data_IF_552455829159
#
_entry.id   IF_552455829159
#
_cell.length_a   1.000
_cell.length_b   1.000
_cell.length_c   1.000
_cell.angle_alpha   90.00
_cell.angle_beta   90.00
_cell.angle_gamma   90.00
#
_symmetry.space_group_name_H-M   'P 1'
#
loop_
_entity.id
_entity.type
_entity.pdbx_description
1 polymer ?
#
# COMPACT_ATOMS: atom_id res chain seq x y z
N UNK A 1 -9.59 -28.43 5.27
CA UNK A 1 -8.96 -27.13 6.51
C UNK A 1 -8.12 -26.66 5.65
N UNK A 2 -8.26 -25.80 5.14
CA UNK A 2 -7.21 -24.58 4.57
C UNK A 2 -6.59 -23.71 5.51
N UNK A 3 -5.26 -23.18 5.79
CA UNK A 3 -4.79 -23.13 6.76
C UNK A 3 -5.35 -21.52 6.66
N UNK A 4 -6.04 -20.55 7.61
CA UNK A 4 -6.12 -19.76 7.79
C UNK A 4 -4.99 -18.57 7.12
N UNK A 5 -3.71 -19.17 7.05
CA UNK A 5 -2.51 -18.18 6.80
C UNK A 5 -2.84 -17.94 5.34
N UNK A 6 -3.05 -19.40 4.56
CA UNK A 6 -3.37 -19.82 2.84
C UNK A 6 -4.61 -18.18 2.89
N UNK A 7 -5.73 -18.29 3.45
CA UNK A 7 -6.64 -17.47 2.93
C UNK A 7 -6.19 -15.73 3.10
N UNK A 8 -5.43 -15.24 4.24
CA UNK A 8 -4.85 -14.68 4.15
C UNK A 8 -3.36 -13.83 3.13
N UNK A 9 -2.58 -14.57 3.08
CA UNK A 9 -1.92 -14.70 1.88
C UNK A 9 -2.18 -14.02 0.69
N UNK A 10 -4.20 -14.79 0.29
CA UNK A 10 -4.55 -14.22 -0.65
C UNK A 10 -5.29 -13.00 -0.94
N UNK A 11 -5.57 -12.67 -0.09
CA UNK A 11 -6.83 -11.43 0.22
C UNK A 11 -6.71 -10.02 -0.60
N UNK A 12 -5.40 -10.13 -0.92
CA UNK A 12 -4.99 -8.72 -1.98
C UNK A 12 -4.09 -9.14 -3.02
N UNK A 13 -4.83 -9.04 -4.36
CA UNK A 13 -4.47 -9.14 -5.91
C UNK A 13 -3.40 -8.52 -6.16
N UNK A 14 -2.87 -7.56 -5.11
CA UNK A 14 -1.99 -6.55 -5.59
C UNK A 14 -0.85 -5.97 -4.26
N UNK A 15 -0.20 -5.78 -4.97
CA UNK A 15 1.47 -5.62 -3.42
C UNK A 15 0.83 -4.36 -2.84
N UNK A 16 1.21 -3.69 -1.36
CA UNK A 16 1.06 -3.11 -0.64
C UNK A 16 1.22 -1.65 -1.24
N UNK A 17 2.48 -1.49 -1.84
CA UNK A 17 3.20 -0.34 -2.24
C UNK A 17 2.10 -0.23 -3.91
N UNK A 18 1.44 -0.98 -4.65
CA UNK A 18 0.79 -0.86 -5.60
C UNK A 18 -0.68 -0.39 -4.99
N UNK A 19 -0.98 -0.82 -4.36
CA UNK A 19 -2.38 -0.42 -3.74
C UNK A 19 -2.27 1.04 -3.02
N UNK A 20 -1.34 1.48 -2.46
CA UNK A 20 -1.18 2.85 -2.34
C UNK A 20 -0.84 3.53 -3.04
N UNK A 21 -0.04 3.48 -3.89
CA UNK A 21 0.46 4.11 -5.39
C UNK A 21 -0.84 4.42 -6.36
N UNK A 22 -2.04 3.25 -6.58
CA UNK A 22 -3.10 3.61 -7.35
C UNK A 22 -4.18 4.49 -6.22
N UNK A 23 -4.12 4.57 -5.07
CA UNK A 23 -4.46 5.28 -4.11
C UNK A 23 -3.76 7.13 -4.31
N UNK A 24 -2.91 7.15 -4.31
CA UNK A 24 -2.71 8.44 -4.61
C UNK A 24 -2.47 8.87 -5.88
N UNK A 25 -2.29 7.92 -7.19
CA UNK A 25 -2.76 8.32 -8.46
C UNK A 25 -4.08 9.03 -8.71
N UNK A 26 -5.57 7.85 -7.87
CA UNK A 26 -6.47 8.32 -7.80
C UNK A 26 -6.83 9.72 -7.04
N UNK A 27 -6.02 10.01 -5.93
CA UNK A 27 -6.30 11.48 -5.35
C UNK A 27 -5.47 12.61 -6.16
N UNK A 28 -4.51 12.68 -7.00
CA UNK A 28 -4.08 13.43 -7.79
C UNK A 28 -4.88 13.59 -9.37
N UNK A 29 -5.58 12.55 -9.65
CA UNK A 29 -5.83 12.64 -11.49
C UNK A 29 -7.52 12.67 -11.34
N UNK A 30 -8.30 12.04 -10.29
CA UNK A 30 -9.85 11.90 -9.74
C UNK A 30 -9.95 13.58 -9.66
N UNK A 31 -11.25 13.84 -10.34
CA UNK A 31 -12.24 15.15 -9.81
C UNK A 31 -13.08 14.81 -8.67
N UNK A 32 -13.19 14.05 -8.05
CA UNK A 32 -13.66 13.60 -6.68
C UNK A 32 -13.10 13.91 -5.68
N UNK A 33 -11.46 14.58 -6.19
CA UNK A 33 -10.30 14.94 -5.23
C UNK A 33 -9.61 15.87 -5.58
N UNK A 34 -8.35 15.86 -5.75
CA UNK A 34 -7.69 17.02 -6.55
C UNK A 34 -7.42 17.48 -8.10
N UNK A 35 -7.89 16.31 -8.63
CA UNK A 35 -7.79 16.02 -10.07
C UNK A 35 -8.62 16.84 -10.49
N UNK A 36 -8.69 16.61 -12.41
CA UNK A 36 -10.04 16.65 -12.91
C UNK A 36 -10.77 16.27 -13.92
N UNK A 37 -10.43 14.61 -14.12
CA UNK A 37 -10.86 13.54 -14.88
C UNK A 37 -12.20 13.25 -14.56
N UNK A 38 -12.94 13.11 -14.86
CA UNK A 38 -14.59 12.48 -14.53
C UNK A 38 -14.45 10.64 -14.07
N UNK A 39 -13.31 10.37 -15.30
CA UNK A 39 -13.13 9.15 -14.94
C UNK A 39 -11.77 8.75 -14.96
N UNK A 40 -11.20 8.62 -13.95
CA UNK A 40 -9.76 8.18 -13.49
C UNK A 40 -9.36 7.17 -13.64
N UNK A 41 -9.75 6.22 -13.30
CA UNK A 41 -9.59 4.47 -13.45
C UNK A 41 -8.61 3.90 -14.28
N UNK A 42 -8.74 3.99 -15.41
CA UNK A 42 -7.71 3.69 -16.46
C UNK A 42 -6.31 4.59 -16.40
N UNK A 43 -6.66 6.32 -16.12
CA UNK A 43 -5.15 6.48 -16.01
C UNK A 43 -4.49 5.92 -15.01
N UNK A 44 -5.62 6.10 -13.63
CA UNK A 44 -4.95 5.29 -12.58
C UNK A 44 -4.01 3.89 -12.49
N UNK A 45 -4.88 3.12 -14.04
CA UNK A 45 -3.94 2.03 -14.09
C UNK A 45 -2.90 2.03 -15.02
N UNK A 46 -2.41 3.22 -15.71
CA UNK A 46 -1.65 3.85 -16.53
C UNK A 46 -0.38 3.92 -15.57
N UNK A 47 -0.67 4.92 -15.06
CA UNK A 47 0.16 5.93 -14.00
C UNK A 47 0.59 5.33 -12.44
N UNK A 48 -0.02 4.54 -11.95
CA UNK A 48 0.22 4.54 -10.90
C UNK A 48 1.82 4.07 -10.45
N UNK A 49 2.31 3.09 -11.40
CA UNK A 49 3.76 3.01 -10.96
C UNK A 49 4.82 4.35 -10.96
N UNK A 50 4.45 5.50 -11.77
CA UNK A 50 5.33 6.52 -10.89
C UNK A 50 5.19 7.40 -9.88
N UNK A 51 4.21 6.43 -8.82
CA UNK A 51 3.40 7.11 -7.31
C UNK A 51 4.04 6.03 -6.41
N UNK A 52 5.09 5.25 -6.73
CA UNK A 52 5.83 4.25 -6.15
C UNK A 52 6.95 4.54 -5.19
N UNK A 53 7.34 5.46 -5.07
CA UNK A 53 8.30 6.52 -4.58
C UNK A 53 7.56 6.77 -3.13
N UNK A 54 6.31 7.45 -3.30
CA UNK A 54 5.50 8.19 -2.99
C UNK A 54 4.96 6.94 -1.87
N UNK A 55 4.19 6.20 -2.56
CA UNK A 55 3.75 4.53 -1.48
C UNK A 55 5.07 3.99 -0.74
N UNK A 56 6.16 4.00 -1.25
CA UNK A 56 7.15 3.81 -0.01
C UNK A 56 7.29 4.45 0.95
N UNK A 57 7.45 5.90 0.63
CA UNK A 57 7.94 6.49 1.76
C UNK A 57 6.16 6.77 2.71
N UNK A 58 5.22 6.46 2.28
CA UNK A 58 3.93 6.54 3.24
C UNK A 58 4.41 5.00 3.88
N UNK A 59 4.44 4.00 3.50
CA UNK A 59 4.97 2.34 4.34
C UNK A 59 6.17 2.57 5.13
N UNK A 60 7.34 3.52 4.68
CA UNK A 60 8.13 3.71 5.96
C UNK A 60 7.83 4.93 6.92
N UNK A 61 6.89 5.57 6.47
CA UNK A 61 6.65 6.39 7.97
C UNK A 61 5.30 5.85 8.85
N UNK A 62 4.63 4.61 8.65
CA UNK A 62 3.61 3.84 9.21
C UNK A 62 4.46 2.63 10.26
N UNK A 63 5.74 2.84 9.57
CA UNK A 63 6.44 1.26 10.23
C UNK A 63 6.81 2.14 12.27
N UNK A 64 6.83 3.52 11.79
CA UNK A 64 6.68 3.86 13.43
C UNK A 64 5.45 4.37 13.97
N UNK A 65 5.07 2.69 14.88
CA UNK A 65 3.98 3.16 15.62
C UNK A 65 3.50 4.48 16.23
N UNK A 66 2.59 5.02 16.33
CA UNK A 66 2.73 5.82 17.47
C UNK A 66 1.71 5.36 18.92
N UNK A 67 1.99 5.67 19.71
CA UNK A 67 1.90 4.99 21.56
C UNK A 67 0.65 4.69 21.26
N UNK A 68 -1.00 4.62 20.95
CA UNK A 68 -2.07 4.40 20.49
C UNK A 68 -2.17 2.92 19.91
N UNK A 69 -0.91 2.90 19.01
CA UNK A 69 -0.78 1.55 18.44
C UNK A 69 -0.22 0.46 19.13
N UNK A 70 0.88 0.88 19.75
CA UNK A 70 1.55 0.00 20.51
C UNK A 70 0.55 -0.35 22.09
N UNK A 71 -0.21 0.79 22.49
CA UNK A 71 -0.97 0.11 23.37
C UNK A 71 -2.41 -0.38 23.16
N UNK A 72 -2.34 -0.81 21.67
CA UNK A 72 -3.58 -1.65 21.00
C UNK A 72 -2.89 -2.90 20.77
N UNK A 73 -1.83 -2.91 20.46
CA UNK A 73 -1.05 -3.99 19.99
C UNK A 73 0.42 -4.57 20.22
N UNK A 74 0.87 -5.13 19.34
CA UNK A 74 2.58 -5.72 19.53
C UNK A 74 2.79 -4.82 18.43
N UNK A 75 4.08 -4.27 18.71
CA UNK A 75 4.80 -2.91 17.65
C UNK A 75 5.76 -3.29 17.01
N UNK A 76 6.14 -4.48 17.47
CA UNK A 76 7.58 -5.13 16.87
C UNK A 76 6.64 -6.40 15.78
N UNK A 77 5.90 -6.61 16.24
CA UNK A 77 4.75 -7.74 14.93
C UNK A 77 4.27 -6.64 13.93
N UNK A 78 4.18 -5.24 13.95
CA UNK A 78 3.44 -4.45 13.15
C UNK A 78 4.84 -3.82 12.52
N UNK A 79 5.73 -3.71 13.02
CA UNK A 79 7.48 -3.40 12.21
C UNK A 79 7.43 -4.68 11.40
N UNK A 80 7.56 -5.48 11.76
CA UNK A 80 7.56 -7.28 10.33
C UNK A 80 6.92 -6.84 9.78
N UNK A 81 5.80 -6.42 9.64
CA UNK A 81 4.35 -7.00 8.84
C UNK A 81 4.64 -5.73 7.52
N UNK A 82 5.22 -4.39 8.09
CA UNK A 82 5.30 -3.24 7.28
C UNK A 82 6.39 -3.43 6.84
N UNK A 83 7.58 -4.03 7.07
CA UNK A 83 8.85 -4.26 7.11
C UNK A 83 8.81 -5.24 5.42
N UNK A 84 7.77 -6.38 5.63
CA UNK A 84 7.59 -7.50 4.49
C UNK A 84 6.51 -6.60 3.69
N UNK A 85 6.05 -5.62 3.43
CA UNK A 85 5.03 -5.11 2.81
C UNK A 85 6.10 -4.08 1.93
N UNK A 86 7.45 -3.62 2.43
CA UNK A 86 8.35 -2.98 1.67
C UNK A 86 9.55 -3.80 0.66
N UNK A 87 9.34 -4.58 1.05
CA UNK A 87 10.46 -5.97 0.76
C UNK A 87 9.60 -6.64 -0.18
N UNK A 88 8.47 -6.58 -0.55
CA UNK A 88 7.58 -7.40 -1.64
C UNK A 88 7.62 -6.61 -3.08
N UNK A 89 8.19 -5.44 -2.60
CA UNK A 89 7.92 -4.92 -4.05
C UNK A 89 8.88 -4.72 -4.64
N UNK A 90 10.10 -5.06 -3.54
CA UNK A 90 11.65 -5.00 -4.35
C UNK A 90 11.84 -6.16 -4.74
N UNK A 91 11.14 -7.46 -4.43
CA UNK A 91 11.43 -8.50 -5.41
C UNK A 91 10.41 -8.47 -7.07
N UNK A 92 9.56 -7.74 -7.19
CA UNK A 92 8.86 -7.61 -8.27
C UNK A 92 9.86 -7.00 -9.55
N UNK A 93 10.71 -6.13 -8.69
CA UNK A 93 11.93 -5.76 -10.14
C UNK A 93 13.09 -6.05 -10.34
N UNK A 94 12.84 -8.08 -9.84
CA UNK A 94 14.16 -8.89 -10.07
C UNK A 94 14.01 -9.79 -10.90
#
# INVERSE_FOLDING_TARGET
>A
MSDKREELLDAAETAPVERIARVLAGHALSRNAEGDLTSAARAVDDSWPEYSDAALAVLRTLREPSGRMVAAGDAAIWDRMITAAIEDETISDG
#
